data_IF_406296647729
#
_entry.id   IF_406296647729
#
_cell.length_a   1.000
_cell.length_b   1.000
_cell.length_c   1.000
_cell.angle_alpha   90.00
_cell.angle_beta   90.00
_cell.angle_gamma   90.00
#
_symmetry.space_group_name_H-M   'P 1'
#
loop_
_entity.id
_entity.type
_entity.pdbx_description
1 polymer ?
#
# COMPACT_ATOMS: atom_id res chain seq x y z
N UNK A 1 -26.82 11.09 1.92
CA UNK A 1 -26.21 10.12 2.57
C UNK A 1 -25.46 10.31 4.19
N UNK A 2 -25.97 9.73 4.84
CA UNK A 2 -25.26 9.40 6.37
C UNK A 2 -23.83 9.75 6.11
N UNK A 3 -23.21 10.24 7.50
CA UNK A 3 -22.06 10.74 7.30
C UNK A 3 -20.87 9.25 7.83
N UNK A 4 -21.61 8.69 8.46
CA UNK A 4 -21.37 7.02 8.48
C UNK A 4 -20.91 6.61 7.47
N UNK A 5 -22.30 6.33 6.72
CA UNK A 5 -21.97 5.69 5.36
C UNK A 5 -20.81 6.22 4.80
N UNK A 6 -21.24 7.51 4.63
CA UNK A 6 -19.46 8.16 3.57
C UNK A 6 -18.75 7.49 4.37
N UNK A 7 -18.13 7.64 5.54
CA UNK A 7 -17.15 7.22 5.80
C UNK A 7 -16.55 5.95 5.96
N UNK A 8 -18.08 5.02 5.79
CA UNK A 8 -17.39 3.38 5.63
C UNK A 8 -17.05 3.41 3.94
N UNK A 9 -17.80 3.94 2.84
CA UNK A 9 -16.93 4.00 1.77
C UNK A 9 -16.31 4.86 1.14
N UNK A 10 -15.81 5.65 1.70
CA UNK A 10 -14.01 5.77 1.81
C UNK A 10 -13.03 5.52 2.47
N UNK A 11 -13.69 4.58 3.90
CA UNK A 11 -12.46 3.90 3.99
C UNK A 11 -12.19 2.60 3.25
N UNK A 12 -13.15 1.47 2.73
CA UNK A 12 -13.42 1.02 2.04
C UNK A 12 -12.75 0.81 1.13
N UNK A 13 -13.59 2.03 -0.09
CA UNK A 13 -12.79 2.25 -1.34
C UNK A 13 -11.32 2.36 -1.44
N UNK A 14 -10.65 3.41 -0.21
CA UNK A 14 -9.20 3.46 -0.33
C UNK A 14 -8.47 2.67 0.20
N UNK A 15 -8.75 1.68 0.96
CA UNK A 15 -8.22 0.51 1.54
C UNK A 15 -7.96 -0.59 0.73
N UNK A 16 -9.11 -0.64 -0.49
CA UNK A 16 -9.36 -1.50 -1.46
C UNK A 16 -10.02 -2.96 -1.78
N UNK A 17 -10.70 -3.03 -1.02
CA UNK A 17 -11.75 -4.09 -0.75
C UNK A 17 -12.16 -4.83 -2.28
N UNK A 18 -12.14 -3.32 -3.54
CA UNK A 18 -12.57 -3.86 -4.68
C UNK A 18 -12.01 -4.40 -5.65
N UNK A 19 -10.53 -3.70 -5.40
CA UNK A 19 -9.76 -4.08 -6.28
C UNK A 19 -9.52 -5.57 -6.29
N UNK A 20 -9.02 -6.41 -5.19
CA UNK A 20 -8.28 -7.55 -4.98
C UNK A 20 -9.43 -9.25 -5.65
N UNK A 21 -10.94 -8.50 -5.50
CA UNK A 21 -11.28 -9.87 -6.52
C UNK A 21 -11.88 -9.53 -7.76
N UNK A 22 -11.25 -8.22 -8.80
CA UNK A 22 -11.30 -8.25 -10.25
C UNK A 22 -10.01 -8.76 -10.34
N UNK A 23 -8.73 -9.33 -9.97
CA UNK A 23 -7.96 -9.26 -10.43
C UNK A 23 -7.57 -10.80 -10.27
N UNK A 24 -8.05 -11.55 -9.73
CA UNK A 24 -8.08 -13.82 -9.72
C UNK A 24 -8.17 -13.83 -10.78
N UNK A 25 -8.99 -13.61 -11.85
CA UNK A 25 -9.21 -14.60 -13.45
C UNK A 25 -7.75 -14.25 -14.20
N UNK A 26 -7.17 -13.06 -14.56
CA UNK A 26 -6.41 -12.49 -14.50
C UNK A 26 -4.59 -13.40 -14.36
N UNK A 27 -4.58 -13.77 -13.42
CA UNK A 27 -3.48 -14.63 -12.66
C UNK A 27 -3.21 -15.77 -13.34
N UNK A 28 -4.73 -16.99 -13.60
CA UNK A 28 -4.49 -18.29 -13.82
C UNK A 28 -3.85 -18.09 -15.68
N UNK A 29 -3.94 -17.33 -16.12
CA UNK A 29 -3.38 -17.60 -18.00
C UNK A 29 -2.21 -17.35 -18.32
N UNK A 30 -0.78 -16.96 -17.58
CA UNK A 30 0.25 -16.87 -17.56
C UNK A 30 0.98 -18.89 -17.77
N UNK A 31 0.69 -19.65 -19.23
CA UNK A 31 1.42 -20.56 -19.40
C UNK A 31 1.63 -20.34 -21.08
N UNK A 32 2.36 -19.40 -21.95
CA UNK A 32 2.84 -18.98 -23.01
C UNK A 32 3.44 -18.02 -23.65
N UNK A 33 4.85 -18.04 -23.95
CA UNK A 33 5.64 -17.23 -25.39
C UNK A 33 5.43 -15.97 -24.81
N UNK A 34 6.90 -15.89 -24.06
CA UNK A 34 7.58 -13.95 -24.38
C UNK A 34 7.20 -13.31 -25.49
N UNK A 35 6.93 -11.73 -25.83
CA UNK A 35 7.33 -11.15 -27.04
C UNK A 35 7.98 -10.01 -25.69
N UNK A 36 9.16 -9.03 -26.17
CA UNK A 36 9.41 -7.65 -25.78
C UNK A 36 9.04 -6.72 -25.63
N UNK A 37 7.23 -6.82 -25.66
CA UNK A 37 6.77 -5.97 -25.45
C UNK A 37 5.65 -6.15 -24.36
N UNK A 38 6.60 -6.32 -23.02
CA UNK A 38 5.80 -6.14 -21.51
C UNK A 38 5.23 -4.93 -21.54
N UNK A 39 4.78 -4.26 -22.11
CA UNK A 39 4.24 -2.56 -21.80
C UNK A 39 3.18 -3.58 -21.04
N UNK A 40 3.10 -3.52 -19.63
CA UNK A 40 1.82 -3.86 -18.68
C UNK A 40 1.23 -2.02 -19.22
N UNK A 41 -0.15 -1.93 -19.67
CA UNK A 41 -0.50 -1.22 -20.31
C UNK A 41 -1.04 -0.39 -18.61
N UNK A 42 -0.06 0.18 -18.46
CA UNK A 42 0.18 1.62 -17.10
C UNK A 42 -0.29 2.73 -17.32
N UNK A 43 -0.09 2.94 -19.21
CA UNK A 43 -0.69 3.88 -19.25
C UNK A 43 -2.07 4.66 -19.39
N UNK A 44 -3.12 3.58 -18.82
CA UNK A 44 -4.37 4.09 -18.67
C UNK A 44 -4.74 4.25 -17.26
N UNK A 45 -3.73 4.19 -16.36
CA UNK A 45 -4.00 4.40 -14.81
C UNK A 45 -4.21 6.27 -15.08
N UNK A 46 -4.79 6.77 -15.57
CA UNK A 46 -5.79 8.21 -15.69
C UNK A 46 -6.46 8.27 -14.13
N UNK A 47 -6.14 9.11 -13.36
CA UNK A 47 -6.66 9.46 -12.21
C UNK A 47 -8.25 9.37 -12.46
N UNK A 48 -8.94 8.76 -13.60
CA UNK A 48 -10.54 8.44 -13.80
C UNK A 48 -10.68 7.13 -13.51
N UNK A 49 -9.69 5.99 -13.66
CA UNK A 49 -9.60 4.61 -13.29
C UNK A 49 -9.57 4.81 -11.14
N UNK A 50 -10.84 5.14 -11.15
CA UNK A 50 -11.30 4.83 -9.71
C UNK A 50 -11.07 3.75 -8.73
N UNK A 51 -10.31 2.64 -9.24
CA UNK A 51 -10.51 1.63 -8.67
C UNK A 51 -8.88 1.03 -8.07
N UNK A 52 -7.78 2.23 -7.87
CA UNK A 52 -6.02 1.65 -7.52
C UNK A 52 -6.58 1.91 -5.81
N UNK A 53 -6.44 0.65 -5.14
CA UNK A 53 -6.48 0.45 -3.73
C UNK A 53 -4.81 1.37 -3.70
N UNK A 54 -4.61 1.58 -2.26
CA UNK A 54 -3.23 1.68 -2.01
C UNK A 54 -2.93 -0.05 -1.41
N UNK A 55 -3.05 -1.02 -1.37
CA UNK A 55 -2.78 -1.60 -1.35
C UNK A 55 -2.91 -2.61 -2.28
N UNK A 56 -3.68 -2.36 -3.32
CA UNK A 56 -3.44 -3.40 -4.54
C UNK A 56 -2.46 -2.65 -5.76
N UNK A 57 -2.34 -1.49 -5.41
CA UNK A 57 -0.71 -0.77 -5.84
C UNK A 57 0.03 -0.70 -5.66
N UNK A 58 0.51 -0.85 -4.13
CA UNK A 58 1.44 -1.44 -3.57
C UNK A 58 1.89 -2.70 -3.55
N UNK A 59 1.12 -3.78 -3.81
CA UNK A 59 1.35 -5.27 -3.98
C UNK A 59 1.68 -5.12 -5.45
N UNK A 60 1.05 -4.55 -6.51
CA UNK A 60 1.62 -5.14 -7.56
C UNK A 60 2.67 -4.45 -8.28
N UNK A 61 2.98 -3.20 -7.21
CA UNK A 61 4.32 -2.61 -7.54
C UNK A 61 5.06 -3.91 -7.31
N UNK A 62 4.62 -3.97 -6.01
CA UNK A 62 5.95 -5.40 -5.77
C UNK A 62 6.31 -6.31 -6.19
N UNK A 63 4.56 -7.19 -6.46
CA UNK A 63 5.28 -8.67 -7.46
C UNK A 63 4.86 -8.58 -9.02
N UNK A 64 4.99 -7.37 -9.70
CA UNK A 64 4.47 -6.84 -10.90
C UNK A 64 5.83 -6.14 -11.42
N UNK A 65 5.58 -4.97 -11.31
CA UNK A 65 6.59 -4.11 -11.55
C UNK A 65 8.24 -3.80 -11.25
N UNK A 66 8.19 -3.86 -10.18
CA UNK A 66 9.89 -4.41 -9.55
C UNK A 66 10.17 -5.27 -9.90
N UNK A 67 10.25 -6.92 -10.20
CA UNK A 67 10.30 -7.56 -10.85
C UNK A 67 10.76 -7.14 -12.41
N UNK A 68 10.17 -6.53 -12.79
CA UNK A 68 10.32 -5.93 -14.43
C UNK A 68 11.15 -5.60 -14.38
N UNK A 69 11.32 -4.40 -13.72
CA UNK A 69 12.84 -3.21 -13.45
C UNK A 69 13.64 -3.79 -13.67
N UNK A 70 13.65 -5.16 -12.15
CA UNK A 70 15.03 -5.35 -12.09
C UNK A 70 15.65 -6.44 -13.19
N UNK A 71 15.25 -6.42 -14.27
CA UNK A 71 15.14 -7.07 -15.67
C UNK A 71 15.65 -6.28 -16.83
N UNK A 72 15.73 -5.01 -16.60
CA UNK A 72 15.92 -3.69 -17.14
C UNK A 72 17.54 -3.03 -17.29
N UNK A 73 18.12 -2.78 -17.57
CA UNK A 73 19.63 -2.08 -17.87
C UNK A 73 19.40 -0.78 -16.90
N UNK A 74 20.46 -0.98 -16.05
CA UNK A 74 20.83 0.19 -14.72
C UNK A 74 20.08 1.31 -15.31
N UNK A 75 20.11 2.22 -16.05
CA UNK A 75 19.94 3.52 -16.64
C UNK A 75 17.86 3.25 -16.65
N UNK A 76 17.60 2.18 -17.57
CA UNK A 76 16.75 2.41 -17.67
C UNK A 76 15.68 1.52 -16.29
N UNK A 77 16.26 0.53 -15.69
CA UNK A 77 15.71 0.16 -14.48
C UNK A 77 15.45 1.48 -13.34
N UNK A 78 15.94 2.29 -13.09
CA UNK A 78 16.25 3.67 -12.17
C UNK A 78 15.73 4.69 -12.83
N UNK A 79 15.31 4.63 -14.22
CA UNK A 79 14.32 5.80 -14.93
C UNK A 79 12.87 5.14 -14.74
N UNK A 80 12.76 3.75 -14.87
CA UNK A 80 11.36 2.90 -14.08
C UNK A 80 10.81 3.01 -13.30
N UNK A 81 12.25 2.41 -11.63
CA UNK A 81 11.82 3.33 -10.72
C UNK A 81 11.52 4.86 -10.27
N UNK A 82 11.74 5.70 -10.92
CA UNK A 82 11.94 6.98 -10.94
C UNK A 82 10.53 6.93 -10.93
N UNK A 83 10.01 6.76 -12.00
CA UNK A 83 8.57 6.82 -12.65
C UNK A 83 7.41 6.57 -11.33
N UNK A 84 7.62 5.16 -11.17
CA UNK A 84 6.72 4.18 -10.17
C UNK A 84 6.81 4.67 -8.45
N UNK A 85 8.01 5.35 -8.11
CA UNK A 85 7.86 5.64 -7.24
C UNK A 85 6.70 7.29 -7.13
N UNK A 86 7.39 8.29 -8.23
CA UNK A 86 6.69 9.78 -8.43
C UNK A 86 5.02 9.33 -8.10
N UNK A 87 4.47 7.93 -9.31
CA UNK A 87 3.25 7.68 -9.04
C UNK A 87 2.71 7.11 -7.60
N UNK A 88 3.40 6.88 -7.16
CA UNK A 88 3.22 5.90 -5.50
C UNK A 88 3.05 6.74 -4.71
N UNK A 89 4.19 8.34 -4.52
CA UNK A 89 4.13 9.73 -3.94
C UNK A 89 2.85 9.63 -3.70
N UNK A 90 2.81 10.57 -4.97
CA UNK A 90 1.24 11.18 -5.48
C UNK A 90 0.01 10.60 -4.99
N UNK A 91 -0.09 9.35 -5.15
CA UNK A 91 -1.24 8.01 -5.25
C UNK A 91 -1.46 7.96 -3.45
N UNK A 92 -0.64 7.51 -2.55
CA UNK A 92 -0.24 6.85 -1.35
C UNK A 92 -1.06 7.84 -0.26
N UNK A 93 0.10 9.28 0.20
CA UNK A 93 -0.48 10.02 0.17
C UNK A 93 -2.31 10.71 1.10
N UNK A 94 -2.84 10.76 -0.23
CA UNK A 94 -3.92 11.35 0.34
C UNK A 94 -4.54 10.28 0.40
N UNK A 95 -4.69 9.39 -0.03
CA UNK A 95 -4.95 8.18 0.56
C UNK A 95 -4.75 7.61 1.79
N UNK A 96 -4.03 7.56 2.18
CA UNK A 96 -3.29 7.38 3.55
C UNK A 96 -3.94 8.24 4.66
N UNK A 97 -4.15 9.65 4.11
CA UNK A 97 -5.10 10.54 4.83
C UNK A 97 -5.95 10.27 5.14
N UNK A 98 -7.05 9.91 4.03
CA UNK A 98 -8.45 9.81 3.81
C UNK A 98 -8.69 8.63 4.44
N UNK A 99 -8.26 7.41 4.45
CA UNK A 99 -8.83 5.90 5.14
C UNK A 99 -7.83 6.47 6.95
N UNK A 100 -6.88 6.90 6.88
CA UNK A 100 -7.07 7.44 8.52
C UNK A 100 -8.12 7.73 9.22
N UNK A 101 -8.25 8.95 8.32
CA UNK A 101 -9.72 10.14 8.90
C UNK A 101 -10.94 8.98 8.75
N UNK A 102 -11.12 8.35 8.14
CA UNK A 102 -12.31 7.73 7.78
C UNK A 102 -12.68 6.48 8.51
N UNK A 103 -11.62 5.62 9.12
CA UNK A 103 -11.67 4.57 9.84
C UNK A 103 -11.54 4.86 11.40
N UNK A 104 -10.42 6.27 11.42
CA UNK A 104 -11.14 7.45 12.71
C UNK A 104 -12.06 8.00 13.24
N UNK A 105 -12.80 8.30 12.29
CA UNK A 105 -14.89 8.50 12.76
C UNK A 105 -15.04 7.63 13.01
N UNK A 106 -14.87 6.12 11.97
CA UNK A 106 -15.66 5.15 12.58
C UNK A 106 -14.84 4.83 14.09
N UNK A 107 -14.19 4.61 14.56
CA UNK A 107 -13.66 4.60 15.75
C UNK A 107 -14.29 5.14 16.68
N UNK A 108 -14.26 6.55 16.13
CA UNK A 108 -14.70 7.41 17.43
C UNK A 108 -16.43 7.59 17.45
N UNK A 109 -17.14 6.63 16.41
CA UNK A 109 -18.84 6.77 16.26
C UNK A 109 -19.64 5.49 16.57
N UNK A 110 -18.20 3.88 16.45
CA UNK A 110 -18.66 3.09 16.49
C UNK A 110 -19.28 2.78 18.32
N UNK A 111 -20.43 2.29 17.99
CA UNK A 111 -21.18 2.15 19.35
C UNK A 111 -21.06 0.65 19.49
N UNK A 112 -21.44 0.44 20.99
CA UNK A 112 -21.10 -1.05 21.11
C UNK A 112 -21.63 -1.82 20.39
N UNK A 113 -21.44 -3.03 19.65
CA UNK A 113 -22.55 -4.04 19.28
C UNK A 113 -22.91 -5.16 20.42
N UNK A 114 -24.09 -5.38 20.49
CA UNK A 114 -24.44 -6.12 21.58
C UNK A 114 -24.58 -7.32 20.54
N UNK A 115 -23.31 -8.35 20.79
CA UNK A 115 -23.10 -9.62 20.33
C UNK A 115 -24.70 -10.83 20.21
N UNK A 116 -25.28 -10.25 18.72
CA UNK A 116 -26.24 -11.83 18.47
C UNK A 116 -25.78 -12.84 18.19
N UNK A 117 -25.73 -14.14 18.75
CA UNK A 117 -25.34 -15.21 18.35
C UNK A 117 -25.35 -16.03 17.39
N UNK A 118 -26.51 -15.58 16.56
CA UNK A 118 -26.56 -15.94 15.51
C UNK A 118 -26.06 -15.96 13.78
N UNK A 119 -24.78 -15.41 13.71
CA UNK A 119 -24.38 -15.54 12.18
C UNK A 119 -23.18 -16.67 12.28
N UNK A 120 -23.28 -17.85 11.89
CA UNK A 120 -22.51 -18.52 11.60
C UNK A 120 -21.17 -17.87 10.62
N UNK A 121 -20.11 -17.87 11.60
CA UNK A 121 -18.89 -17.08 10.69
C UNK A 121 -18.09 -18.45 10.74
N UNK A 122 -17.48 -18.62 9.71
CA UNK A 122 -16.06 -19.33 8.85
C UNK A 122 -14.75 -19.47 10.18
N UNK A 123 -14.77 -20.59 10.24
CA UNK A 123 -14.06 -21.46 11.38
C UNK A 123 -12.64 -20.32 11.81
N UNK A 124 -11.97 -19.87 10.63
CA UNK A 124 -10.88 -18.62 11.42
C UNK A 124 -11.53 -17.62 12.42
N UNK A 125 -12.79 -16.84 11.57
CA UNK A 125 -13.47 -15.57 12.52
C UNK A 125 -13.74 -16.38 13.78
N UNK A 126 -14.52 -17.53 14.25
CA UNK A 126 -14.70 -18.00 14.92
C UNK A 126 -13.56 -18.75 16.26
N UNK A 127 -12.63 -18.88 15.92
CA UNK A 127 -11.01 -18.74 16.73
C UNK A 127 -10.60 -17.51 17.26
N UNK A 128 -10.71 -16.90 16.41
CA UNK A 128 -10.41 -15.27 16.69
C UNK A 128 -11.33 -14.45 17.32
N UNK A 129 -12.53 -14.74 17.18
CA UNK A 129 -13.52 -14.11 18.47
C UNK A 129 -13.48 -14.96 19.59
N UNK A 130 -13.33 -16.02 19.61
CA UNK A 130 -13.31 -17.20 20.74
C UNK A 130 -11.90 -16.68 21.78
N UNK A 131 -10.93 -16.23 21.09
CA UNK A 131 -9.89 -15.55 21.78
C UNK A 131 -9.81 -14.59 22.55
N UNK A 132 -10.67 -13.81 21.81
CA UNK A 132 -11.16 -12.26 21.78
C UNK A 132 -12.66 -12.13 22.98
N UNK A 133 -13.26 -13.21 23.27
CA UNK A 133 -14.23 -13.21 24.35
C UNK A 133 -13.33 -12.23 26.22
N UNK A 134 -12.47 -12.01 26.09
CA UNK A 134 -11.74 -11.43 27.73
C UNK A 134 -12.14 -9.85 27.19
N UNK A 135 -12.32 -9.59 26.05
CA UNK A 135 -12.47 -7.99 25.91
C UNK A 135 -13.84 -7.36 26.28
N UNK A 136 -13.93 -6.32 27.17
CA UNK A 136 -15.05 -5.75 27.89
C UNK A 136 -16.23 -5.46 26.57
N UNK A 137 -17.41 -5.53 26.52
CA UNK A 137 -18.30 -5.33 25.55
C UNK A 137 -18.62 -4.50 25.02
N UNK A 138 -17.94 -3.09 24.81
CA UNK A 138 -18.20 -2.04 23.61
C UNK A 138 -16.94 -2.38 22.82
N UNK A 139 -15.93 -3.26 22.94
CA UNK A 139 -13.85 -2.85 22.61
C UNK A 139 -14.16 -3.47 21.14
N UNK A 140 -14.12 -4.62 20.04
CA UNK A 140 -13.53 -4.89 19.74
C UNK A 140 -13.99 -4.49 18.30
N UNK A 141 -15.24 -3.64 17.90
CA UNK A 141 -15.83 -2.83 16.97
C UNK A 141 -14.59 -1.98 16.39
N UNK A 142 -14.61 -0.90 17.47
CA UNK A 142 -13.65 0.10 17.86
C UNK A 142 -12.10 -0.31 17.80
N UNK A 143 -11.36 -1.49 18.47
CA UNK A 143 -10.44 -1.87 17.91
C UNK A 143 -10.07 -2.05 16.49
N UNK A 144 -10.95 -2.91 15.85
CA UNK A 144 -10.69 -2.80 14.19
C UNK A 144 -11.00 -1.47 13.88
N UNK A 145 -11.31 -0.91 13.74
CA UNK A 145 -11.52 0.59 12.95
C UNK A 145 -9.90 1.30 13.63
N UNK A 146 -9.63 1.46 15.24
CA UNK A 146 -8.35 1.37 15.33
C UNK A 146 -7.35 0.73 14.69
N UNK A 147 -7.18 -0.49 14.60
CA UNK A 147 -6.35 -0.86 13.56
C UNK A 147 -6.07 -0.46 11.72
N UNK A 148 -7.35 -0.58 11.38
CA UNK A 148 -7.37 0.04 10.20
C UNK A 148 -7.00 1.32 10.16
N UNK A 149 -7.38 2.19 11.08
CA UNK A 149 -7.07 3.80 10.92
C UNK A 149 -5.32 3.65 10.61
N UNK A 150 -4.61 2.98 12.02
CA UNK A 150 -3.25 2.76 12.19
C UNK A 150 -2.69 2.29 11.18
N UNK A 151 -2.70 1.12 10.78
CA UNK A 151 -2.14 0.57 9.85
C UNK A 151 -2.36 1.23 8.47
N UNK A 152 -3.66 2.13 7.95
CA UNK A 152 -3.35 2.83 6.71
C UNK A 152 -2.89 3.72 7.24
N UNK A 153 -2.39 4.56 8.25
CA UNK A 153 -1.88 5.78 8.32
C UNK A 153 -0.53 6.06 8.67
N UNK A 154 0.04 4.78 8.85
CA UNK A 154 1.45 4.32 9.05
C UNK A 154 2.05 3.82 8.08
N UNK A 155 1.41 4.50 6.51
CA UNK A 155 2.57 4.28 5.42
C UNK A 155 2.80 5.25 5.13
N UNK A 156 2.79 6.38 5.55
CA UNK A 156 3.48 7.55 5.45
C UNK A 156 4.74 8.00 6.30
N UNK A 157 4.83 7.97 7.64
CA UNK A 157 5.41 7.37 8.70
C UNK A 157 6.57 6.75 8.29
N UNK A 158 6.35 4.97 8.01
CA UNK A 158 6.90 4.01 7.38
C UNK A 158 8.02 4.91 6.67
N UNK A 159 7.17 5.38 4.81
CA UNK A 159 8.24 5.91 4.16
C UNK A 159 9.11 6.72 4.34
N UNK A 160 8.87 7.62 5.35
CA UNK A 160 9.85 8.87 6.18
C UNK A 160 11.17 8.46 6.97
N UNK A 161 10.73 6.92 7.32
CA UNK A 161 11.65 6.55 8.27
C UNK A 161 12.73 5.15 7.53
N UNK A 162 11.99 4.03 7.26
CA UNK A 162 12.64 3.21 7.07
C UNK A 162 12.85 3.05 5.31
N UNK A 163 12.22 3.77 4.36
CA UNK A 163 12.63 3.96 3.14
C UNK A 163 13.53 5.09 2.42
N UNK A 164 13.30 6.01 3.57
CA UNK A 164 14.04 7.30 3.46
C UNK A 164 15.35 7.37 2.89
N UNK A 165 16.09 6.42 3.36
CA UNK A 165 17.59 6.28 2.57
C UNK A 165 17.85 5.77 1.71
N UNK A 166 16.83 4.55 1.26
CA UNK A 166 16.92 3.69 0.21
C UNK A 166 16.23 4.83 -0.95
N UNK A 167 15.03 5.45 -0.70
CA UNK A 167 14.60 6.71 -1.49
C UNK A 167 15.67 7.48 -2.32
N UNK A 168 16.43 8.03 -1.28
CA UNK A 168 17.33 9.09 -1.53
C UNK A 168 18.58 8.54 -2.46
N UNK A 169 18.99 7.26 -1.88
CA UNK A 169 19.97 6.32 -2.99
C UNK A 169 19.83 6.20 -4.35
N UNK A 170 18.95 5.65 -4.08
CA UNK A 170 18.01 5.63 -5.77
C UNK A 170 17.66 6.45 -6.98
N UNK A 171 17.07 7.93 -5.98
CA UNK A 171 17.21 9.46 -6.36
C UNK A 171 18.53 9.72 -7.15
N UNK A 172 19.35 9.55 -6.65
CA UNK A 172 20.61 9.95 -6.41
C UNK A 172 21.14 8.49 -8.06
N UNK A 173 20.70 7.53 -8.20
CA UNK A 173 21.15 6.46 -8.80
C UNK A 173 20.82 7.27 -10.43
N UNK A 174 19.25 7.57 -10.18
CA UNK A 174 18.23 7.60 -11.45
C UNK A 174 19.11 9.10 -12.35
N UNK A 175 19.01 9.91 -11.15
CA UNK A 175 20.11 11.26 -11.79
C UNK A 175 21.01 11.17 -12.42
N UNK A 176 22.22 10.05 -11.87
CA UNK A 176 23.56 9.66 -12.48
C UNK A 176 22.95 8.91 -13.84
N UNK A 177 22.19 7.86 -13.92
CA UNK A 177 21.96 7.35 -14.90
C UNK A 177 21.09 7.28 -15.96
N UNK A 178 20.28 8.29 -15.78
CA UNK A 178 18.58 8.51 -16.30
C UNK A 178 18.95 9.96 -16.63
N UNK A 179 19.60 10.71 -16.18
CA UNK A 179 19.60 12.39 -15.94
C UNK A 179 18.65 13.19 -15.02
N UNK A 180 18.81 14.09 -14.36
CA UNK A 180 18.00 14.96 -13.67
C UNK A 180 16.81 15.06 -13.91
N UNK A 181 16.44 14.69 -12.23
CA UNK A 181 14.98 14.95 -11.98
C UNK A 181 13.90 16.03 -12.30
N UNK A 182 12.73 16.53 -12.03
CA UNK A 182 11.76 17.28 -12.62
C UNK A 182 12.21 18.50 -11.47
N UNK A 183 13.07 18.37 -10.13
CA UNK A 183 12.78 18.91 -8.63
C UNK A 183 12.06 18.60 -7.66
N UNK A 184 11.29 17.28 -7.68
CA UNK A 184 10.26 16.62 -6.59
C UNK A 184 10.83 16.40 -5.53
N UNK A 185 9.72 16.86 -4.60
CA UNK A 185 9.75 17.03 -3.79
C UNK A 185 10.11 15.72 -3.40
N UNK A 186 10.10 14.87 -3.50
CA UNK A 186 10.38 13.28 -3.50
C UNK A 186 11.43 12.49 -3.30
N UNK A 187 11.96 13.34 -5.22
CA UNK A 187 13.26 13.32 -5.12
C UNK A 187 14.63 13.53 -4.28
N UNK A 188 14.29 14.92 -4.05
CA UNK A 188 15.40 15.97 -3.29
C UNK A 188 15.53 15.44 -1.72
N UNK A 189 13.89 14.89 -1.26
CA UNK A 189 13.88 15.51 0.32
C UNK A 189 15.20 14.72 1.08
N UNK A 190 15.46 13.51 0.61
CA UNK A 190 17.14 12.72 1.54
C UNK A 190 18.48 12.64 0.01
N UNK A 191 18.13 13.55 -0.99
CA UNK A 191 18.86 13.22 -1.72
C UNK A 191 20.77 13.61 -1.14
N UNK A 192 20.53 14.18 -0.40
CA UNK A 192 22.04 14.71 0.15
C UNK A 192 22.28 14.06 1.75
N UNK A 193 21.36 13.10 1.95
CA UNK A 193 21.51 13.12 3.71
C UNK A 193 22.82 12.07 3.48
N UNK A 194 23.70 12.18 4.54
CA UNK A 194 25.01 10.93 4.29
C UNK A 194 24.31 9.75 4.25
N UNK A 195 23.42 9.32 5.23
CA UNK A 195 23.02 7.88 5.18
C UNK A 195 22.57 7.35 3.82
N UNK A 196 22.10 8.43 2.68
CA UNK A 196 21.74 8.47 1.53
C UNK A 196 22.85 8.24 0.46
N UNK A 197 23.80 9.14 0.71
CA UNK A 197 25.43 8.96 -0.06
C UNK A 197 26.46 7.86 0.34
N UNK A 198 26.44 7.12 1.50
CA UNK A 198 26.76 6.17 1.99
C UNK A 198 26.13 4.94 1.67
N UNK A 199 25.33 4.87 1.12
CA UNK A 199 24.36 3.39 0.70
C UNK A 199 24.56 4.18 -0.78
N UNK A 200 24.41 4.88 -1.54
CA UNK A 200 24.43 4.51 -3.47
C UNK A 200 25.89 4.49 -3.21
N UNK A 201 26.64 4.38 -2.49
CA UNK A 201 28.08 4.07 -2.84
C UNK A 201 28.44 2.40 -2.67
N UNK A 202 27.73 1.90 -1.41
CA UNK A 202 27.87 0.35 -1.16
C UNK A 202 27.02 -0.59 -1.73
N UNK A 203 26.22 -0.31 -2.60
CA UNK A 203 25.02 -1.18 -3.40
C UNK A 203 24.78 -0.21 -5.02
N UNK A 204 24.43 -1.91 -5.67
CA UNK A 204 24.10 -1.92 -6.94
C UNK A 204 22.69 -1.25 -7.02
N UNK A 205 22.51 -0.69 -8.51
CA UNK A 205 21.75 -0.67 -8.84
C UNK A 205 19.79 -1.35 -8.44
N UNK A 206 20.33 -2.26 -8.56
CA UNK A 206 19.77 -3.69 -8.54
C UNK A 206 19.59 -4.30 -6.78
N UNK A 207 20.60 -4.04 -6.35
CA UNK A 207 20.14 -4.12 -4.66
C UNK A 207 19.52 -3.31 -4.40
N UNK A 208 19.90 -1.87 -4.52
CA UNK A 208 18.66 -1.05 -4.01
C UNK A 208 17.55 -1.05 -4.23
N UNK A 209 17.41 -1.13 -5.92
CA UNK A 209 16.07 -1.69 -5.83
C UNK A 209 15.37 -2.57 -5.50
N UNK A 210 15.91 -4.36 -5.17
CA UNK A 210 15.61 -4.95 -4.26
C UNK A 210 15.05 -4.77 -2.92
N UNK A 211 16.18 -3.92 -2.39
CA UNK A 211 15.86 -3.31 -1.13
C UNK A 211 14.47 -2.41 -1.30
N UNK A 212 14.54 -1.59 -2.06
CA UNK A 212 12.82 -0.80 -2.24
C UNK A 212 11.87 -1.85 -2.59
N UNK A 213 12.29 -2.81 -3.29
CA UNK A 213 11.04 -3.57 -3.02
C UNK A 213 10.53 -4.30 -2.00
N UNK A 214 11.56 -4.99 -0.44
CA UNK A 214 11.33 -5.48 0.59
C UNK A 214 10.56 -4.86 1.34
N UNK A 215 11.02 -3.06 1.34
CA UNK A 215 10.14 -2.33 2.19
C UNK A 215 8.64 -2.12 1.38
N UNK A 216 8.75 -2.36 0.60
CA UNK A 216 7.07 -1.94 -0.40
C UNK A 216 6.24 -3.31 -0.22
N UNK A 217 6.95 -4.52 0.06
CA UNK A 217 6.85 -5.56 0.45
C UNK A 217 5.70 -6.08 2.12
N UNK A 218 6.87 -5.28 3.08
CA UNK A 218 6.18 -5.32 4.46
C UNK A 218 5.35 -4.41 4.34
N UNK A 219 5.49 -2.83 3.73
CA UNK A 219 4.07 -2.12 4.23
C UNK A 219 2.50 -2.79 3.09
N UNK A 220 2.99 -3.58 2.28
CA UNK A 220 2.11 -4.24 1.53
C UNK A 220 1.06 -4.87 2.67
N UNK A 221 1.97 -5.72 3.56
CA UNK A 221 1.24 -6.49 4.45
C UNK A 221 0.48 -5.74 5.68
N UNK A 222 1.48 -4.72 6.05
CA UNK A 222 0.82 -3.16 6.76
C UNK A 222 -0.54 -3.23 6.32
N UNK A 223 -0.92 -2.93 5.24
CA UNK A 223 -2.27 -2.25 4.95
C UNK A 223 -3.02 -2.94 4.37
N UNK A 224 -2.75 -4.57 3.80
CA UNK A 224 -3.59 -5.56 3.49
C UNK A 224 -4.29 -6.21 5.36
N UNK A 225 -3.48 -6.00 6.30
CA UNK A 225 -4.01 -5.83 7.88
C UNK A 225 -4.99 -5.18 7.87
N UNK A 226 -4.64 -3.76 7.91
CA UNK A 226 -5.81 -2.56 7.89
C UNK A 226 -6.82 -2.65 7.31
N UNK A 227 -6.88 -3.34 5.55
CA UNK A 227 -8.05 -3.15 5.40
C UNK A 227 -8.77 -4.54 5.40
N UNK A 228 -8.54 -5.51 5.87
CA UNK A 228 -8.98 -6.75 6.31
C UNK A 228 -9.65 -6.23 7.77
N UNK A 229 -8.83 -5.82 8.64
CA UNK A 229 -9.34 -4.99 9.90
C UNK A 229 -10.72 -4.30 9.96
N UNK A 230 -10.67 -3.33 8.95
CA UNK A 230 -11.87 -1.89 8.51
C UNK A 230 -13.08 -2.68 7.79
N UNK A 231 -12.51 -3.89 7.00
CA UNK A 231 -13.45 -4.81 5.67
C UNK A 231 -14.84 -5.55 7.40
N UNK A 232 -14.12 -6.55 8.02
CA UNK A 232 -14.26 -6.77 9.44
C UNK A 232 -15.22 -5.76 10.22
N UNK A 233 -14.61 -4.87 10.29
CA UNK A 233 -15.57 -3.77 11.54
C UNK A 233 -16.86 -3.28 10.60
N UNK A 234 -16.97 -2.84 9.29
CA UNK A 234 -17.82 -2.63 8.80
C UNK A 234 -18.70 -3.69 8.43
N UNK A 235 -18.07 -5.14 8.48
CA UNK A 235 -19.52 -6.38 8.49
C UNK A 235 -20.18 -6.29 9.69
N UNK A 236 -19.40 -5.53 10.64
CA UNK A 236 -19.30 -6.27 12.00
C UNK A 236 -20.59 -4.58 12.12
N UNK A 237 -20.91 -4.04 11.92
CA UNK A 237 -21.86 -2.23 12.17
C UNK A 237 -22.49 -1.90 11.57
#
# INVERSE_FOLDING_TARGET
MDVVALAKVCGLASSGIFAGLSSLPTLLSFHGSLPAHICFGMNDWTLTDRRSSISGYTWALSHAAVPAILFAPDALAAREWRYQYLMGFHISRPMCVINGLSFGFLAYHGKRVSFHPEVEAVLVVDLLIRRVRIAPEGSLLRYLYILAASASASGVPYALTFLRRTNGALSRKADRLAGPGGGEMALTYAFNEKRSIDRDGKMSTAETIKRWQWHNYVRTWVLVLGTVAGALAVAMD
#
